data_IF_736510519899
#
_entry.id   IF_736510519899
#
_cell.length_a   1.000
_cell.length_b   1.000
_cell.length_c   1.000
_cell.angle_alpha   90.00
_cell.angle_beta   90.00
_cell.angle_gamma   90.00
#
_symmetry.space_group_name_H-M   'P 1'
#
loop_
_entity.id
_entity.type
_entity.pdbx_description
1 polymer ?
#
# COMPACT_ATOMS: atom_id res chain seq x y z
N UNK A 1 -14.72 -24.92 -6.66
CA UNK A 1 -15.88 -24.65 -5.58
C UNK A 1 -16.10 -23.48 -4.31
N UNK A 2 -16.27 -22.80 -4.46
CA UNK A 2 -16.43 -21.79 -3.07
C UNK A 2 -17.46 -22.55 -2.10
N UNK A 3 -16.31 -23.30 -1.04
CA UNK A 3 -17.14 -24.13 0.04
C UNK A 3 -17.92 -23.03 0.75
N UNK A 4 -19.53 -22.98 1.09
CA UNK A 4 -20.01 -22.28 2.03
C UNK A 4 -19.32 -22.45 3.49
N UNK A 5 -19.21 -21.65 4.19
CA UNK A 5 -18.94 -21.46 5.62
C UNK A 5 -20.07 -21.86 6.36
N UNK A 6 -19.37 -22.37 7.40
CA UNK A 6 -20.99 -23.13 8.44
C UNK A 6 -21.70 -21.51 8.37
N UNK A 7 -22.75 -21.52 8.96
CA UNK A 7 -23.68 -20.65 9.38
C UNK A 7 -23.38 -20.11 10.64
N UNK A 8 -22.33 -20.77 11.42
CA UNK A 8 -22.10 -20.37 12.60
C UNK A 8 -20.62 -19.15 12.30
N UNK A 9 -19.77 -19.44 11.53
CA UNK A 9 -18.75 -18.16 11.43
C UNK A 9 -19.33 -17.07 10.94
N UNK A 10 -20.78 -16.58 10.11
CA UNK A 10 -21.00 -15.27 9.91
C UNK A 10 -21.08 -14.97 11.30
N UNK A 11 -21.99 -15.58 12.39
CA UNK A 11 -21.74 -14.63 13.56
C UNK A 11 -20.50 -14.13 14.21
N UNK A 12 -19.76 -15.41 13.83
CA UNK A 12 -18.15 -14.46 14.48
C UNK A 12 -17.99 -13.72 14.13
N UNK A 13 -17.91 -13.90 12.50
CA UNK A 13 -17.11 -13.06 11.25
C UNK A 13 -18.00 -11.30 11.70
N UNK A 14 -19.42 -11.80 11.87
CA UNK A 14 -19.92 -10.18 12.16
C UNK A 14 -19.58 -9.15 13.52
N UNK A 15 -19.14 -10.35 14.74
CA UNK A 15 -19.17 -9.92 15.56
C UNK A 15 -17.58 -9.15 15.71
N UNK A 16 -16.62 -9.60 14.95
CA UNK A 16 -14.87 -9.75 15.03
C UNK A 16 -14.99 -8.04 14.39
N UNK A 17 -16.15 -7.42 13.52
CA UNK A 17 -16.06 -6.34 12.95
C UNK A 17 -17.17 -5.21 13.66
N UNK A 18 -17.76 -5.49 14.76
CA UNK A 18 -18.19 -4.88 15.69
C UNK A 18 -19.37 -4.33 15.60
N UNK A 19 -19.93 -5.28 13.83
CA UNK A 19 -21.42 -5.32 13.42
C UNK A 19 -22.45 -5.61 14.73
N UNK A 20 -23.65 -4.68 14.71
CA UNK A 20 -24.52 -5.16 15.08
C UNK A 20 -25.20 -6.28 13.93
N UNK A 21 -26.93 -7.05 14.47
CA UNK A 21 -27.53 -7.76 13.36
C UNK A 21 -28.11 -6.25 12.92
N UNK A 22 -28.31 -5.36 13.58
CA UNK A 22 -29.35 -4.18 13.10
C UNK A 22 -28.48 -3.48 12.17
N UNK A 23 -27.08 -3.28 12.32
CA UNK A 23 -26.23 -2.82 11.43
C UNK A 23 -26.36 -3.27 10.27
N UNK A 24 -25.93 -4.68 10.03
CA UNK A 24 -26.06 -5.52 8.85
C UNK A 24 -27.62 -5.93 8.16
N UNK A 25 -28.61 -5.75 9.13
CA UNK A 25 -29.79 -5.44 8.04
C UNK A 25 -29.84 -4.32 7.35
N UNK A 26 -29.52 -3.15 7.75
CA UNK A 26 -29.42 -1.90 7.35
C UNK A 26 -28.72 -1.42 6.16
N UNK A 27 -27.60 -2.46 6.53
CA UNK A 27 -26.57 -2.21 5.10
C UNK A 27 -26.88 -3.14 4.12
N UNK A 28 -27.19 -4.21 4.84
CA UNK A 28 -27.62 -5.24 2.96
C UNK A 28 -29.25 -5.14 2.73
N UNK A 29 -29.94 -4.85 3.61
CA UNK A 29 -31.48 -4.82 3.46
C UNK A 29 -31.95 -5.94 3.34
N UNK A 30 -31.70 -6.89 4.62
CA UNK A 30 -31.95 -7.92 4.91
C UNK A 30 -32.98 -7.99 6.21
N UNK A 31 -33.99 -8.42 6.54
CA UNK A 31 -34.43 -7.85 7.63
C UNK A 31 -33.40 -8.83 8.46
N UNK A 32 -33.49 -8.20 9.86
CA UNK A 32 -32.78 -8.74 11.00
C UNK A 32 -33.16 -9.86 11.58
N UNK A 33 -35.08 -10.24 11.62
CA UNK A 33 -35.24 -11.65 11.79
C UNK A 33 -34.49 -12.63 11.16
N UNK A 34 -34.25 -12.26 9.45
CA UNK A 34 -33.45 -13.39 8.72
C UNK A 34 -32.31 -13.28 9.11
N UNK A 35 -31.51 -12.38 9.65
CA UNK A 35 -30.19 -12.74 9.99
C UNK A 35 -29.91 -13.37 11.03
N UNK A 36 -30.38 -13.24 11.83
CA UNK A 36 -31.14 -13.90 12.96
C UNK A 36 -31.04 -15.32 13.22
N UNK A 37 -32.10 -15.65 12.05
CA UNK A 37 -31.98 -16.85 12.08
C UNK A 37 -31.37 -17.74 11.13
N UNK A 38 -30.81 -17.13 10.39
CA UNK A 38 -29.23 -17.73 9.37
C UNK A 38 -27.76 -17.78 10.75
N UNK A 39 -27.90 -17.14 11.51
CA UNK A 39 -26.53 -16.97 12.32
C UNK A 39 -26.76 -18.20 13.45
N UNK A 40 -27.83 -18.57 13.76
CA UNK A 40 -28.64 -19.31 14.86
C UNK A 40 -28.83 -20.61 14.46
N UNK A 41 -28.37 -20.94 13.02
CA UNK A 41 -28.79 -21.98 11.90
C UNK A 41 -30.41 -22.50 12.17
N UNK A 42 -31.19 -22.21 12.64
CA UNK A 42 -32.49 -21.91 12.75
C UNK A 42 -33.02 -21.58 11.18
N UNK A 43 -33.84 -23.25 10.47
CA UNK A 43 -34.46 -23.06 9.48
C UNK A 43 -33.73 -23.17 8.01
N UNK A 44 -33.77 -23.53 7.37
CA UNK A 44 -33.59 -23.27 5.66
C UNK A 44 -33.53 -22.40 5.09
N UNK A 45 -32.49 -21.16 5.48
CA UNK A 45 -31.92 -19.76 5.00
C UNK A 45 -31.94 -19.88 3.44
N UNK A 46 -32.48 -18.91 2.49
CA UNK A 46 -32.07 -18.86 0.90
C UNK A 46 -30.34 -18.38 0.83
N UNK A 47 -29.85 -19.82 0.07
CA UNK A 47 -28.40 -19.27 -0.58
C UNK A 47 -28.40 -17.93 -0.75
N UNK A 48 -29.21 -17.30 -1.71
CA UNK A 48 -28.86 -16.12 -1.92
C UNK A 48 -28.40 -15.15 -0.62
N UNK A 49 -29.17 -15.20 0.20
CA UNK A 49 -29.20 -14.67 1.17
C UNK A 49 -27.54 -14.23 2.12
N UNK A 50 -27.70 -15.64 2.86
CA UNK A 50 -26.41 -16.37 3.02
C UNK A 50 -24.73 -16.02 2.31
N UNK A 51 -25.01 -15.99 1.03
CA UNK A 51 -23.98 -15.63 0.15
C UNK A 51 -23.76 -13.95 0.03
N UNK A 52 -24.82 -13.42 0.44
CA UNK A 52 -24.66 -11.95 -0.10
C UNK A 52 -24.12 -11.01 1.58
N UNK A 53 -24.26 -12.02 2.53
CA UNK A 53 -24.24 -11.92 4.29
C UNK A 53 -22.81 -12.18 4.07
N UNK A 54 -22.23 -13.55 3.81
CA UNK A 54 -20.56 -13.89 3.88
C UNK A 54 -19.50 -12.90 2.91
N UNK A 55 -20.26 -12.77 1.89
CA UNK A 55 -19.58 -11.92 0.46
C UNK A 55 -19.37 -10.74 1.66
N UNK A 56 -19.91 -9.82 2.02
CA UNK A 56 -19.60 -9.06 2.62
C UNK A 56 -19.03 -8.58 3.94
N UNK A 57 -18.84 -9.26 4.72
CA UNK A 57 -18.58 -9.32 5.88
C UNK A 57 -16.89 -10.24 5.67
N UNK A 58 -16.72 -11.05 4.55
CA UNK A 58 -15.42 -11.53 4.22
C UNK A 58 -14.87 -9.98 3.63
N UNK A 59 -15.53 -9.59 3.15
CA UNK A 59 -14.77 -8.16 2.22
C UNK A 59 -14.40 -6.99 3.50
N UNK A 60 -14.91 -7.25 4.01
CA UNK A 60 -15.15 -6.08 5.40
C UNK A 60 -13.63 -6.39 6.29
N UNK A 61 -13.78 -7.61 6.67
CA UNK A 61 -12.57 -8.13 7.18
C UNK A 61 -11.38 -8.35 6.64
N UNK A 62 -11.38 -8.52 5.08
CA UNK A 62 -10.26 -8.30 4.50
C UNK A 62 -9.74 -6.94 4.23
N UNK A 63 -11.13 -5.70 4.16
CA UNK A 63 -10.56 -4.07 4.57
C UNK A 63 -9.94 -4.13 5.74
N UNK A 64 -10.31 -4.37 6.77
CA UNK A 64 -9.80 -4.05 8.01
C UNK A 64 -8.54 -4.25 8.15
N UNK A 65 -8.10 -5.92 8.35
CA UNK A 65 -6.93 -6.08 8.11
C UNK A 65 -5.84 -5.58 7.10
N UNK A 66 -5.98 -5.01 5.78
CA UNK A 66 -5.66 -4.33 4.95
C UNK A 66 -5.20 -2.92 5.71
N UNK A 67 -6.47 -2.14 6.66
CA UNK A 67 -5.69 -1.26 7.00
C UNK A 67 -5.35 -0.70 8.51
N UNK A 68 -5.06 -2.55 8.66
CA UNK A 68 -4.74 -2.40 10.15
C UNK A 68 -3.27 -2.65 9.72
N UNK A 69 -2.45 -2.91 8.60
CA UNK A 69 -1.11 -2.47 8.37
C UNK A 69 -0.53 -1.49 8.14
N UNK A 70 0.47 -1.82 8.68
CA UNK A 70 1.83 -0.05 8.69
C UNK A 70 2.72 -0.46 7.77
N UNK A 71 3.20 0.49 7.74
CA UNK A 71 4.48 0.98 7.02
C UNK A 71 5.29 -0.37 6.93
N UNK A 72 6.20 -1.06 7.88
CA UNK A 72 6.81 -1.99 8.41
C UNK A 72 6.14 -3.35 7.62
N UNK A 73 5.14 -3.21 7.46
CA UNK A 73 4.53 -4.82 7.04
C UNK A 73 4.92 -4.64 5.39
N UNK A 74 4.94 -4.07 5.18
CA UNK A 74 4.56 -3.28 3.51
C UNK A 74 5.73 -2.60 2.74
N UNK A 75 7.14 -2.50 3.49
CA UNK A 75 8.03 -1.78 2.93
C UNK A 75 8.91 -2.66 2.62
N UNK A 76 9.77 -2.22 1.22
CA UNK A 76 10.72 -2.91 0.84
C UNK A 76 12.54 -2.40 1.90
N UNK A 77 12.57 -3.50 2.55
CA UNK A 77 14.09 -3.24 3.69
C UNK A 77 15.01 -2.79 2.64
N UNK A 78 15.41 -3.04 1.39
CA UNK A 78 16.76 -2.70 0.78
C UNK A 78 16.29 -1.39 -0.13
N UNK A 79 17.12 -0.47 0.12
CA UNK A 79 16.70 0.60 0.26
C UNK A 79 18.16 0.85 -0.67
N UNK A 80 18.09 0.81 -2.01
CA UNK A 80 19.11 1.50 -3.20
C UNK A 80 18.61 2.95 -3.76
N UNK A 81 19.71 3.58 -2.86
CA UNK A 81 20.12 5.17 -3.25
C UNK A 81 21.29 5.75 -4.21
N UNK A 82 21.59 6.84 -4.31
CA UNK A 82 23.00 7.56 -5.05
C UNK A 82 22.90 9.00 -4.13
N UNK A 83 24.35 9.10 -4.21
CA UNK A 83 25.33 10.63 -4.00
C UNK A 83 24.69 11.45 -4.93
N UNK A 84 24.28 12.68 -4.27
CA UNK A 84 24.15 13.99 -4.93
C UNK A 84 25.28 14.51 -6.43
N UNK A 85 26.43 14.07 -5.84
CA UNK A 85 27.83 14.33 -7.21
C UNK A 85 27.41 13.02 -8.17
N UNK A 86 26.64 12.13 -7.41
CA UNK A 86 26.61 11.10 -8.73
C UNK A 86 26.29 11.44 -10.39
N UNK A 87 26.80 10.90 -11.45
CA UNK A 87 26.86 11.34 -12.93
C UNK A 87 25.24 10.56 -12.87
N UNK A 88 24.48 11.69 -14.07
CA UNK A 88 23.06 10.92 -14.54
C UNK A 88 23.03 9.56 -15.00
N UNK A 89 24.48 9.10 -15.29
CA UNK A 89 24.93 8.02 -15.85
C UNK A 89 25.15 6.42 -15.44
N UNK A 90 25.57 7.07 -13.95
CA UNK A 90 25.73 5.93 -12.58
C UNK A 90 24.13 5.93 -12.49
N UNK A 91 23.22 7.04 -12.23
CA UNK A 91 22.14 6.65 -12.00
C UNK A 91 20.87 6.08 -12.67
N UNK A 92 20.89 6.15 -14.14
CA UNK A 92 20.71 5.46 -15.60
C UNK A 92 21.29 3.77 -15.33
N UNK A 93 22.16 3.58 -15.30
CA UNK A 93 23.32 2.19 -14.82
C UNK A 93 22.35 1.35 -13.83
N UNK A 94 22.30 2.54 -12.80
CA UNK A 94 21.78 2.17 -10.96
C UNK A 94 20.27 1.06 -11.36
N UNK A 95 19.72 2.26 -12.00
CA UNK A 95 18.28 1.84 -12.44
C UNK A 95 17.91 0.88 -12.83
N UNK A 96 18.80 0.49 -13.99
CA UNK A 96 18.33 -0.32 -14.97
C UNK A 96 19.06 -1.85 -14.63
N UNK A 97 19.97 -1.44 -13.36
CA UNK A 97 20.91 -2.96 -12.60
C UNK A 97 19.18 -3.51 -11.81
N UNK A 98 18.65 -2.77 -11.27
CA UNK A 98 17.97 -3.08 -10.21
C UNK A 98 16.36 -2.68 -10.67
N UNK A 99 16.12 -2.92 -11.93
CA UNK A 99 14.72 -2.75 -12.74
C UNK A 99 13.83 -1.60 -11.49
N UNK A 100 14.54 -0.45 -11.54
CA UNK A 100 13.97 0.25 -10.32
C UNK A 100 13.42 1.94 -11.48
N UNK A 101 12.56 2.41 -11.22
CA UNK A 101 12.19 3.98 -11.97
C UNK A 101 12.28 4.90 -11.18
N UNK A 102 12.81 5.38 -10.21
CA UNK A 102 13.08 6.13 -9.30
C UNK A 102 14.05 5.65 -7.66
N UNK A 103 15.06 6.83 -7.20
CA UNK A 103 15.66 6.27 -6.70
C UNK A 103 16.13 7.57 -5.54
N UNK A 104 16.30 7.54 -4.33
CA UNK A 104 16.27 8.99 -3.35
C UNK A 104 17.37 9.16 -3.56
N UNK A 105 17.92 10.10 -3.41
CA UNK A 105 19.30 10.77 -3.22
C UNK A 105 19.59 11.06 -2.09
N UNK A 106 20.21 10.05 -1.15
CA UNK A 106 20.64 10.03 0.14
C UNK A 106 22.04 9.95 0.27
N UNK A 107 22.31 11.03 1.54
CA UNK A 107 23.78 11.18 2.11
C UNK A 107 23.65 10.60 3.84
N UNK A 108 23.78 10.07 4.25
CA UNK A 108 23.74 9.34 5.57
C UNK A 108 22.81 9.82 5.64
N UNK A 109 22.19 9.90 7.01
CA UNK A 109 20.31 9.93 7.09
C UNK A 109 19.39 11.34 6.60
N UNK A 110 20.65 11.59 5.86
CA UNK A 110 19.65 13.12 5.16
C UNK A 110 19.28 12.68 3.46
N UNK A 111 18.39 13.15 3.50
CA UNK A 111 17.36 12.99 2.06
C UNK A 111 17.52 14.51 1.49
N UNK A 112 18.24 14.42 0.54
CA UNK A 112 18.65 15.67 -0.18
C UNK A 112 18.05 15.94 -1.29
N UNK A 113 16.64 15.08 -1.98
CA UNK A 113 16.61 14.60 -3.16
C UNK A 113 15.39 13.05 -3.74
N UNK A 114 15.09 13.44 -4.84
CA UNK A 114 14.68 11.95 -5.35
C UNK A 114 15.02 12.12 -6.99
N UNK A 115 15.08 10.98 -7.69
CA UNK A 115 15.48 11.14 -9.16
C UNK A 115 14.20 9.92 -9.72
N UNK A 116 13.56 10.62 -10.60
CA UNK A 116 12.94 9.58 -11.46
C UNK A 116 13.42 8.89 -12.71
N UNK A 117 12.95 7.93 -13.47
CA UNK A 117 13.37 7.71 -14.78
C UNK A 117 12.40 8.98 -15.30
N UNK A 118 11.52 9.17 -15.59
CA UNK A 118 10.81 10.13 -16.31
C UNK A 118 10.95 11.57 -16.17
N UNK A 119 11.85 11.88 -15.07
CA UNK A 119 13.03 12.94 -15.36
C UNK A 119 13.94 12.99 -15.66
N UNK A 120 14.91 11.72 -15.70
CA UNK A 120 15.88 11.60 -16.24
C UNK A 120 15.78 11.84 -17.75
N UNK A 121 14.60 10.90 -18.27
CA UNK A 121 14.03 11.04 -19.66
C UNK A 121 14.01 12.45 -20.38
N UNK A 122 13.24 13.19 -20.02
CA UNK A 122 12.90 14.42 -20.14
C UNK A 122 14.00 15.46 -20.47
N UNK A 123 14.79 15.69 -19.27
CA UNK A 123 16.12 16.40 -19.55
C UNK A 123 17.13 16.14 -20.05
N UNK A 124 17.47 14.69 -20.81
CA UNK A 124 18.41 14.28 -21.69
C UNK A 124 17.74 14.35 -22.94
N UNK A 125 16.47 14.15 -23.31
CA UNK A 125 15.75 14.26 -24.55
C UNK A 125 16.27 16.03 -24.63
N UNK A 126 16.02 16.68 -24.21
CA UNK A 126 16.13 17.92 -24.53
C UNK A 126 17.92 18.60 -24.52
N UNK A 127 18.59 18.11 -23.67
CA UNK A 127 20.32 17.71 -23.76
C UNK A 127 20.63 16.78 -22.82
N UNK A 128 21.56 15.78 -24.48
CA UNK A 128 22.16 14.86 -23.96
C UNK A 128 23.66 14.84 -23.06
N UNK A 129 23.82 15.62 -23.42
CA UNK A 129 25.38 15.52 -22.61
C UNK A 129 25.43 15.86 -20.92
N UNK A 130 24.01 16.11 -20.27
CA UNK A 130 23.75 16.13 -18.93
C UNK A 130 24.13 14.75 -18.74
N UNK A 131 23.99 13.51 -19.22
CA UNK A 131 24.28 12.44 -19.23
C UNK A 131 25.66 12.49 -18.02
N UNK A 132 26.56 13.03 -18.38
CA UNK A 132 27.98 12.97 -17.72
C UNK A 132 28.06 14.26 -16.27
N UNK A 133 26.73 14.88 -16.14
CA UNK A 133 26.64 15.83 -15.27
C UNK A 133 26.42 15.07 -13.86
N UNK A 134 26.32 15.85 -12.64
CA UNK A 134 25.83 15.44 -11.35
C UNK A 134 24.43 15.22 -11.32
N UNK A 135 23.57 14.30 -11.27
CA UNK A 135 22.15 14.13 -10.81
C UNK A 135 21.73 15.10 -9.78
N UNK A 136 22.43 16.36 -9.12
CA UNK A 136 21.77 17.33 -7.81
C UNK A 136 21.30 18.54 -9.08
N UNK A 137 21.90 18.51 -10.20
CA UNK A 137 21.50 19.79 -11.27
C UNK A 137 19.86 19.38 -11.83
N UNK A 138 19.67 18.34 -11.53
CA UNK A 138 18.14 17.62 -12.36
C UNK A 138 17.20 16.55 -11.05
N UNK A 139 17.97 17.22 -9.97
CA UNK A 139 16.82 16.12 -8.98
C UNK A 139 15.56 16.78 -8.50
N UNK A 140 14.97 16.07 -8.00
CA UNK A 140 13.52 16.53 -7.65
C UNK A 140 13.35 16.39 -6.17
N UNK A 141 12.43 16.63 -5.63
CA UNK A 141 11.61 17.14 -4.49
C UNK A 141 12.26 15.81 -3.78
N UNK A 142 12.56 15.38 -2.32
CA UNK A 142 12.84 14.68 -1.43
C UNK A 142 11.80 13.90 -1.30
N UNK A 143 11.76 12.53 -1.76
CA UNK A 143 10.22 11.62 -0.78
C UNK A 143 9.73 12.06 0.54
N UNK A 144 8.34 12.12 0.55
CA UNK A 144 8.09 12.10 1.85
C UNK A 144 9.02 11.04 2.58
N UNK A 145 8.79 11.54 4.19
CA UNK A 145 9.19 10.58 4.96
C UNK A 145 8.55 10.63 6.36
N UNK A 146 8.42 8.81 6.40
CA UNK A 146 7.49 8.47 7.87
C UNK A 146 8.01 7.96 8.37
N UNK A 147 7.25 7.40 9.49
CA UNK A 147 7.81 6.48 10.86
C UNK A 147 7.25 5.04 10.30
N UNK A 148 7.73 3.48 10.39
CA UNK A 148 7.60 2.57 10.51
C UNK A 148 5.80 2.45 10.76
N UNK A 149 5.15 2.77 12.18
CA UNK A 149 4.14 2.44 12.34
C UNK A 149 2.84 3.22 11.93
N UNK A 150 3.06 3.88 10.57
CA UNK A 150 2.31 4.78 9.70
C UNK A 150 1.15 3.54 8.90
N UNK A 151 0.18 4.21 8.90
CA UNK A 151 -1.51 3.84 8.84
C UNK A 151 -1.16 3.65 6.75
N UNK A 152 -1.35 2.42 6.10
CA UNK A 152 -1.21 2.25 5.19
C UNK A 152 -2.37 3.18 4.23
N UNK A 153 -3.33 4.22 4.76
CA UNK A 153 -4.30 4.84 4.23
C UNK A 153 -3.71 6.05 3.96
N UNK A 154 -3.20 6.64 4.82
CA UNK A 154 -1.90 7.40 5.07
C UNK A 154 -0.97 7.59 4.02
N UNK A 155 -0.22 6.73 4.07
CA UNK A 155 0.60 5.91 2.76
C UNK A 155 0.33 5.74 1.08
N UNK A 156 -1.10 5.49 1.32
CA UNK A 156 -1.62 5.60 -0.05
C UNK A 156 -2.01 6.91 -0.57
N UNK A 157 -2.63 7.97 0.11
CA UNK A 157 -2.78 9.27 -0.21
C UNK A 157 -1.09 9.93 -0.26
N UNK A 158 -0.07 9.73 0.33
CA UNK A 158 1.59 10.25 -0.02
C UNK A 158 1.35 9.75 -1.23
N UNK A 159 1.52 8.52 -1.96
CA UNK A 159 1.80 7.99 -2.94
C UNK A 159 0.79 8.44 -4.30
N UNK A 160 -0.26 9.16 -3.82
CA UNK A 160 -1.20 9.35 -5.21
C UNK A 160 -0.08 10.81 -5.84
N UNK A 161 0.45 11.86 -4.85
CA UNK A 161 1.73 12.96 -5.39
C UNK A 161 3.15 12.81 -5.64
N UNK A 162 3.53 11.46 -4.65
CA UNK A 162 4.83 10.58 -4.71
C UNK A 162 4.59 9.71 -5.09
N UNK A 163 6.23 9.49 -6.31
CA UNK A 163 6.95 8.08 -6.66
C UNK A 163 7.16 7.37 -5.53
N UNK A 164 7.09 7.34 -4.15
CA UNK A 164 8.34 6.08 -3.49
C UNK A 164 7.91 7.50 -2.04
N UNK A 165 7.97 6.27 -0.85
CA UNK A 165 7.68 7.02 0.76
C UNK A 165 9.04 6.32 1.48
N UNK A 166 10.08 7.36 2.04
CA UNK A 166 10.77 6.55 2.89
C UNK A 166 10.28 6.30 4.26
N UNK A 167 10.70 5.17 5.00
CA UNK A 167 10.58 4.78 6.46
C UNK A 167 11.27 4.91 7.47
N UNK A 168 11.22 5.65 8.13
CA UNK A 168 12.11 6.05 8.92
C UNK A 168 12.06 5.05 10.25
N UNK A 169 13.05 4.65 10.89
CA UNK A 169 12.98 4.34 12.91
C UNK A 169 14.60 4.91 13.27
N UNK A 170 14.66 5.22 14.09
CA UNK A 170 15.42 6.31 14.79
C UNK A 170 15.95 7.35 14.02
N UNK A 171 15.72 7.91 13.14
CA UNK A 171 16.40 8.53 12.39
C UNK A 171 17.51 7.93 11.34
N UNK A 172 17.30 6.43 11.07
CA UNK A 172 17.64 5.93 10.03
C UNK A 172 16.81 5.76 9.39
N UNK A 173 17.35 5.18 7.56
CA UNK A 173 15.74 4.75 7.09
C UNK A 173 16.57 3.35 6.79
N UNK A 174 14.91 2.60 6.94
CA UNK A 174 14.82 1.51 7.21
C UNK A 174 13.87 0.36 6.14
N UNK A 175 13.38 1.56 5.33
CA UNK A 175 12.92 0.79 3.97
C UNK A 175 12.42 2.24 3.45
N UNK A 176 11.67 1.60 1.85
CA UNK A 176 11.26 2.66 0.84
C UNK A 176 9.47 1.31 0.51
N UNK A 177 8.46 2.51 0.50
CA UNK A 177 7.21 2.13 0.08
C UNK A 177 7.24 2.46 -1.34
N UNK A 178 6.49 1.87 -2.61
CA UNK A 178 6.52 2.27 -3.97
C UNK A 178 4.80 1.73 -4.04
N UNK A 179 4.27 2.12 -5.38
CA UNK A 179 2.91 1.31 -5.33
C UNK A 179 3.09 -0.03 -5.61
N UNK A 180 4.13 0.07 -6.36
CA UNK A 180 4.46 -2.07 -6.38
C UNK A 180 4.07 -2.42 -5.12
N UNK A 181 4.37 -2.34 -3.84
CA UNK A 181 4.24 -3.08 -2.89
C UNK A 181 3.01 -3.05 -2.30
N UNK A 182 2.19 -1.69 -2.60
CA UNK A 182 0.41 -2.04 -2.77
C UNK A 182 0.14 -3.22 -3.54
N UNK A 183 0.40 -3.58 -4.69
CA UNK A 183 -0.24 -4.78 -5.59
C UNK A 183 0.57 -5.69 -5.06
N UNK A 184 1.42 -6.42 -3.99
CA UNK A 184 1.56 -7.33 -3.75
C UNK A 184 0.63 -8.01 -2.66
N UNK A 185 -0.54 -7.15 -2.13
CA UNK A 185 -1.38 -7.36 -1.10
C UNK A 185 -3.05 -7.02 -1.96
N UNK A 186 -2.94 -7.04 -3.09
CA UNK A 186 -4.21 -7.23 -3.58
C UNK A 186 -4.53 -8.39 -4.04
#
# INVERSE_FOLDING_TARGET
>A
MPILPELSEIKNLRKSLHLTQEDLSRILKIPQATISRIENGNGNPLYSSVKVIFDYLEREELRRKTFERKAESIMTTKIISIDAKSSIKDVVELMNANDLSQIPILKGSQNLGSITAKKIQKEITDNPELMNASVEIIKELPFPEIEKDWDIKGISNLLTNYSAVLVKEYNEYIGIITDADFLKFV
#
